data_IF_800943613970
#
_entry.id   IF_800943613970
#
_cell.length_a   1.000
_cell.length_b   1.000
_cell.length_c   1.000
_cell.angle_alpha   90.00
_cell.angle_beta   90.00
_cell.angle_gamma   90.00
#
_symmetry.space_group_name_H-M   'P 1'
#
loop_
_entity.id
_entity.type
_entity.pdbx_description
1 polymer ?
#
# COMPACT_ATOMS: atom_id res chain seq x y z
N UNK A 1 5.10 -5.84 -13.65
CA UNK A 1 4.96 -7.51 -13.19
C UNK A 1 6.33 -7.18 -12.77
N UNK A 2 6.55 -7.88 -11.46
CA UNK A 2 8.29 -8.59 -11.08
C UNK A 2 8.14 -8.80 -10.17
N UNK A 3 9.13 -9.73 -10.05
CA UNK A 3 9.45 -11.21 -9.03
C UNK A 3 10.52 -11.64 -8.83
N UNK A 4 10.56 -12.70 -7.77
CA UNK A 4 11.40 -13.67 -7.13
C UNK A 4 11.97 -13.79 -5.62
N UNK A 5 13.15 -14.00 -5.55
CA UNK A 5 14.42 -14.48 -4.58
C UNK A 5 15.89 -13.85 -4.74
N UNK A 6 16.47 -13.34 -3.64
CA UNK A 6 17.91 -13.43 -2.97
C UNK A 6 18.89 -14.02 -2.33
N UNK A 7 20.17 -13.58 -2.66
CA UNK A 7 21.64 -14.14 -1.84
C UNK A 7 22.12 -12.66 -1.46
N UNK A 8 23.61 -13.06 -0.26
CA UNK A 8 23.97 -12.47 0.23
C UNK A 8 25.73 -11.34 0.40
N UNK A 9 25.78 -10.26 0.33
CA UNK A 9 27.02 -9.53 0.74
C UNK A 9 26.51 -7.91 0.71
N UNK A 10 26.84 -6.68 1.39
CA UNK A 10 28.26 -6.34 2.33
C UNK A 10 28.02 -4.93 2.37
N UNK A 11 29.25 -4.46 3.13
CA UNK A 11 29.71 -2.98 3.11
C UNK A 11 30.93 -2.83 4.06
N UNK A 12 31.59 -1.55 4.53
CA UNK A 12 30.86 -0.37 4.81
C UNK A 12 32.53 0.59 4.65
N UNK A 13 32.57 1.77 4.82
CA UNK A 13 31.34 2.80 5.04
C UNK A 13 31.29 3.70 4.25
N UNK A 14 31.38 5.36 3.89
CA UNK A 14 31.52 6.56 4.45
C UNK A 14 31.62 7.91 4.14
N UNK A 15 31.51 9.11 4.25
CA UNK A 15 30.72 9.77 5.42
C UNK A 15 30.57 11.33 5.09
N UNK A 16 29.78 11.81 6.21
CA UNK A 16 29.94 13.66 6.48
C UNK A 16 29.92 14.22 4.91
N UNK A 17 28.68 15.40 4.74
CA UNK A 17 27.11 15.59 5.72
C UNK A 17 26.99 17.14 5.28
N UNK A 18 25.33 16.88 5.16
CA UNK A 18 24.91 18.77 5.78
C UNK A 18 23.09 18.24 5.50
N UNK A 19 22.39 18.39 6.72
CA UNK A 19 21.17 18.34 6.86
C UNK A 19 19.85 18.66 6.64
N UNK A 20 18.80 17.89 6.13
CA UNK A 20 17.75 18.72 6.27
C UNK A 20 16.84 18.19 7.55
N UNK A 21 15.83 18.79 7.81
CA UNK A 21 15.14 18.98 9.28
C UNK A 21 14.42 17.89 9.36
N UNK A 22 14.96 16.93 10.86
CA UNK A 22 14.40 16.16 11.02
C UNK A 22 12.62 15.91 11.24
N UNK A 23 11.78 15.15 10.61
CA UNK A 23 10.83 14.29 10.96
C UNK A 23 11.14 12.94 12.14
N UNK A 24 9.83 13.47 13.08
CA UNK A 24 10.08 12.32 14.29
C UNK A 24 10.49 11.14 13.56
N UNK A 25 9.99 10.10 12.44
CA UNK A 25 10.19 8.80 12.41
C UNK A 25 12.25 8.92 12.30
N UNK A 26 12.53 7.80 12.76
CA UNK A 26 13.88 7.26 12.68
C UNK A 26 14.08 6.63 11.16
N UNK A 27 13.97 7.54 10.08
CA UNK A 27 14.82 6.80 8.70
C UNK A 27 13.96 5.71 8.08
N UNK A 28 12.57 5.58 7.99
CA UNK A 28 12.09 4.07 7.73
C UNK A 28 12.16 4.39 6.41
N UNK A 29 12.93 3.34 5.37
CA UNK A 29 12.76 3.81 3.93
C UNK A 29 11.33 3.47 3.13
N UNK A 30 10.62 3.01 3.91
CA UNK A 30 9.06 3.29 3.57
C UNK A 30 8.05 3.97 4.08
N UNK A 31 7.99 5.22 3.84
CA UNK A 31 7.03 6.29 4.69
C UNK A 31 5.49 5.98 4.96
N UNK A 32 4.78 5.63 3.84
CA UNK A 32 3.80 5.10 4.03
C UNK A 32 2.86 4.29 2.79
N UNK A 33 1.47 3.10 3.42
CA UNK A 33 0.86 2.95 2.41
C UNK A 33 0.20 4.34 1.82
N UNK A 34 0.03 4.38 0.51
CA UNK A 34 -1.04 5.68 0.13
C UNK A 34 -1.90 5.06 -0.39
N UNK A 35 -2.31 3.75 -1.13
CA UNK A 35 -3.49 3.16 -1.65
C UNK A 35 -3.43 1.32 -1.87
N UNK A 36 -4.80 0.83 -1.71
CA UNK A 36 -5.05 -0.18 -2.35
C UNK A 36 -5.97 -0.05 -3.36
N UNK A 37 -5.10 -0.76 -4.75
CA UNK A 37 -6.06 -0.66 -6.11
C UNK A 37 -6.43 -2.80 -6.50
N UNK A 38 -8.19 -2.24 -6.25
CA UNK A 38 -8.89 -3.36 -6.51
C UNK A 38 -9.72 -3.09 -6.95
N UNK A 39 -9.94 -3.81 -8.52
CA UNK A 39 -11.04 -3.91 -9.44
C UNK A 39 -12.34 -3.94 -8.88
N UNK A 40 -13.28 -3.00 -9.24
CA UNK A 40 -14.18 -3.31 -8.45
C UNK A 40 -15.86 -3.54 -9.88
N UNK A 41 -15.31 -4.77 -10.58
CA UNK A 41 -16.00 -5.45 -11.68
C UNK A 41 -16.28 -4.55 -13.04
N UNK A 42 -17.47 -4.73 -13.61
CA UNK A 42 -17.95 -4.17 -15.26
C UNK A 42 -18.92 -2.76 -14.47
N UNK A 43 -19.42 -2.64 -13.53
CA UNK A 43 -20.57 -2.01 -13.20
C UNK A 43 -19.86 -1.37 -12.04
N UNK A 44 -20.39 -0.10 -11.46
CA UNK A 44 -20.73 0.52 -10.15
C UNK A 44 -21.83 0.84 -9.88
N UNK A 45 -22.26 0.23 -8.83
CA UNK A 45 -23.43 -0.55 -8.33
C UNK A 45 -23.81 0.59 -7.13
N UNK A 46 -25.06 1.38 -7.10
CA UNK A 46 -25.46 1.21 -5.64
C UNK A 46 -24.94 0.92 -4.08
N UNK A 47 -25.33 -0.44 -4.41
CA UNK A 47 -24.38 -1.07 -3.50
C UNK A 47 -23.39 -0.64 -3.02
N UNK A 48 -22.43 -0.55 -4.31
CA UNK A 48 -20.88 -0.17 -3.98
C UNK A 48 -20.74 0.78 -3.22
N UNK A 49 -21.79 1.90 -3.99
CA UNK A 49 -21.78 3.54 -3.10
C UNK A 49 -22.27 3.31 -2.11
N UNK A 50 -23.05 2.73 -1.84
CA UNK A 50 -24.14 2.99 -0.37
C UNK A 50 -22.58 1.87 0.69
N UNK A 51 -22.30 0.94 0.17
CA UNK A 51 -20.80 0.25 1.08
C UNK A 51 -19.88 0.93 1.36
N UNK A 52 -19.02 1.74 0.34
CA UNK A 52 -17.87 2.47 0.53
C UNK A 52 -17.98 3.94 0.91
N UNK A 53 -18.82 4.72 0.74
CA UNK A 53 -19.02 5.90 0.97
C UNK A 53 -20.39 6.10 2.57
N UNK A 54 -21.11 5.38 2.33
CA UNK A 54 -22.27 5.58 3.29
C UNK A 54 -22.11 5.06 4.61
N UNK A 55 -21.32 3.41 4.40
CA UNK A 55 -21.96 2.10 5.33
C UNK A 55 -20.34 2.42 6.33
N UNK A 56 -18.97 2.33 5.50
CA UNK A 56 -17.64 2.30 5.59
C UNK A 56 -17.17 3.68 6.18
N UNK A 57 -17.65 4.76 5.36
CA UNK A 57 -17.57 6.14 5.78
C UNK A 57 -16.15 6.21 4.94
N UNK A 58 -16.00 5.85 3.94
CA UNK A 58 -14.77 6.67 3.07
C UNK A 58 -15.56 8.14 2.62
N UNK A 59 -14.30 8.95 2.19
CA UNK A 59 -14.67 10.28 1.55
C UNK A 59 -14.71 9.59 -0.28
N UNK A 60 -15.70 10.12 -1.10
CA UNK A 60 -15.43 9.94 -2.25
C UNK A 60 -15.10 11.15 -2.75
N UNK A 61 -13.70 10.99 -3.53
CA UNK A 61 -12.99 11.50 -4.35
C UNK A 61 -13.38 12.54 -5.77
N UNK A 62 -13.92 13.39 -5.91
CA UNK A 62 -13.87 13.93 -7.62
C UNK A 62 -13.03 13.82 -8.22
N UNK A 63 -12.07 13.72 -7.78
CA UNK A 63 -11.04 13.59 -8.84
C UNK A 63 -10.35 12.27 -9.18
N UNK A 64 -11.43 10.95 -9.16
CA UNK A 64 -11.69 10.02 -9.69
C UNK A 64 -12.01 9.90 -11.12
N UNK A 65 -13.16 10.05 -10.84
CA UNK A 65 -14.14 10.59 -12.25
C UNK A 65 -13.11 11.60 -13.19
N UNK A 66 -12.13 12.51 -12.84
CA UNK A 66 -11.53 13.06 -13.63
C UNK A 66 -10.13 12.27 -14.68
N UNK A 67 -9.67 11.71 -13.34
CA UNK A 67 -8.81 10.83 -13.99
C UNK A 67 -9.31 9.67 -15.24
N UNK A 68 -10.20 8.69 -15.10
CA UNK A 68 -11.32 8.26 -15.64
C UNK A 68 -11.48 8.80 -16.81
N UNK A 69 -11.70 9.94 -17.09
CA UNK A 69 -11.93 10.84 -18.14
C UNK A 69 -10.69 11.06 -19.03
N UNK A 70 -9.64 11.58 -18.33
CA UNK A 70 -8.07 11.71 -19.10
C UNK A 70 -7.80 10.39 -19.58
N UNK A 71 -8.19 9.08 -19.20
CA UNK A 71 -7.45 8.20 -19.14
C UNK A 71 -8.72 7.32 -20.59
N UNK A 72 -10.20 7.40 -20.61
CA UNK A 72 -10.90 7.31 -21.88
C UNK A 72 -9.97 8.42 -22.88
N UNK A 73 -10.04 9.36 -22.83
CA UNK A 73 -9.75 10.77 -23.61
C UNK A 73 -8.42 10.15 -24.42
N UNK A 74 -7.58 9.56 -23.84
CA UNK A 74 -6.37 8.63 -24.41
C UNK A 74 -6.51 7.28 -24.80
N UNK A 75 -7.76 7.34 -24.89
CA UNK A 75 -7.79 5.45 -25.93
C UNK A 75 -8.22 4.29 -24.38
N UNK A 76 -8.12 4.39 -23.39
CA UNK A 76 -7.97 3.11 -22.44
C UNK A 76 -9.22 2.64 -22.07
N UNK A 77 -9.36 1.62 -21.76
CA UNK A 77 -10.62 1.11 -21.46
C UNK A 77 -11.19 1.38 -19.94
N UNK A 78 -10.57 2.13 -19.54
CA UNK A 78 -11.42 2.20 -18.09
C UNK A 78 -13.04 2.92 -18.31
N UNK A 79 -13.99 2.30 -17.65
CA UNK A 79 -15.27 2.34 -17.81
C UNK A 79 -15.62 3.51 -16.69
N UNK A 80 -15.24 3.27 -15.37
CA UNK A 80 -14.76 4.05 -14.14
C UNK A 80 -14.40 4.11 -13.13
N UNK A 81 -13.96 5.30 -12.45
CA UNK A 81 -12.97 5.25 -11.78
C UNK A 81 -13.23 5.67 -10.18
N UNK A 82 -13.71 5.44 -9.15
CA UNK A 82 -14.05 5.45 -7.53
C UNK A 82 -12.77 5.73 -6.71
N UNK A 83 -12.69 6.45 -5.77
CA UNK A 83 -11.87 6.67 -4.84
C UNK A 83 -12.17 7.03 -3.51
N UNK A 84 -12.14 5.55 -2.46
CA UNK A 84 -12.93 5.66 -1.53
C UNK A 84 -11.64 6.36 -0.33
N UNK A 85 -11.57 7.48 0.10
CA UNK A 85 -10.50 8.29 0.87
C UNK A 85 -10.85 7.91 2.32
N UNK A 86 -10.19 7.32 3.23
CA UNK A 86 -10.07 7.16 4.51
C UNK A 86 -9.00 7.87 4.64
N UNK A 87 -8.67 9.21 5.80
CA UNK A 87 -7.82 9.73 5.91
C UNK A 87 -6.95 10.18 4.99
N UNK A 88 -5.33 9.91 5.01
CA UNK A 88 -4.84 10.00 3.56
C UNK A 88 -4.51 9.38 2.59
N UNK A 89 -5.36 7.86 3.20
CA UNK A 89 -5.16 6.98 2.17
C UNK A 89 -6.12 6.79 1.07
N UNK A 90 -6.24 5.59 0.20
CA UNK A 90 -7.02 5.77 -0.81
C UNK A 90 -7.22 4.19 -1.30
N UNK A 91 -8.78 3.70 -1.75
CA UNK A 91 -9.18 2.23 -2.08
C UNK A 91 -8.98 3.26 -3.43
N UNK A 92 -8.44 2.71 -4.67
CA UNK A 92 -8.81 2.72 -6.18
C UNK A 92 -9.35 1.88 -6.47
N UNK A 93 -10.79 1.25 -6.45
CA UNK A 93 -11.57 1.38 -7.27
C UNK A 93 -12.29 1.29 -9.16
N UNK A 94 -11.42 0.76 -9.93
CA UNK A 94 -11.50 0.97 -11.33
C UNK A 94 -12.86 -0.01 -11.46
N UNK A 95 -13.28 0.66 -12.65
CA UNK A 95 -14.62 -0.24 -13.44
C UNK A 95 -14.24 -0.47 -14.61
N UNK A 96 -14.31 -2.20 -15.15
CA UNK A 96 -14.13 -2.33 -16.33
C UNK A 96 -12.67 -2.67 -17.17
N UNK A 97 -11.80 -2.21 -16.63
CA UNK A 97 -10.08 -2.08 -16.54
C UNK A 97 -9.74 -3.34 -16.08
N UNK A 98 -9.83 -4.56 -16.14
CA UNK A 98 -9.74 -4.97 -17.53
C UNK A 98 -11.22 -5.87 -17.33
N UNK A 99 -11.80 -5.53 -18.71
CA UNK A 99 -13.69 -5.56 -18.60
C UNK A 99 -13.85 -6.84 -17.79
N UNK A 100 -15.37 -7.11 -16.41
CA UNK A 100 -16.02 -7.85 -15.75
C UNK A 100 -14.86 -7.59 -14.34
N UNK A 101 -13.41 -7.15 -14.37
CA UNK A 101 -12.86 -7.51 -13.50
C UNK A 101 -12.95 -7.30 -11.97
N UNK A 102 -12.99 -8.26 -11.30
CA UNK A 102 -13.40 -8.16 -9.76
C UNK A 102 -12.05 -8.51 -9.04
N UNK A 103 -11.17 -7.72 -8.60
CA UNK A 103 -9.78 -8.39 -7.64
C UNK A 103 -10.38 -8.08 -6.56
N UNK A 104 -9.83 -9.11 -5.72
CA UNK A 104 -10.00 -9.55 -4.18
C UNK A 104 -8.30 -9.45 -3.21
N UNK A 105 -8.49 -8.78 -2.56
CA UNK A 105 -6.92 -8.47 -1.75
C UNK A 105 -6.68 -10.55 -1.37
N UNK A 106 -5.75 -11.04 -1.42
CA UNK A 106 -6.07 -12.26 -1.16
C UNK A 106 -5.15 -12.11 0.59
N UNK A 107 -5.93 -11.98 1.13
CA UNK A 107 -6.07 -11.81 2.73
C UNK A 107 -7.20 -10.94 3.05
N UNK A 108 -6.59 -9.44 4.17
CA UNK A 108 -7.47 -8.69 4.26
C UNK A 108 -6.99 -7.52 4.38
N UNK A 109 -7.79 -6.11 4.62
CA UNK A 109 -7.30 -4.66 4.66
C UNK A 109 -7.48 -4.19 5.96
N UNK A 110 -6.94 -3.83 7.11
CA UNK A 110 -7.02 -3.19 8.11
C UNK A 110 -7.13 -1.53 8.19
N UNK A 111 -8.51 -1.09 8.87
CA UNK A 111 -9.10 -0.09 9.02
C UNK A 111 -9.07 0.33 10.30
N UNK A 112 -8.60 2.06 10.53
CA UNK A 112 -8.73 2.49 11.74
C UNK A 112 -9.57 3.39 11.85
N UNK A 113 -10.56 2.82 13.46
CA UNK A 113 -11.48 3.90 13.48
C UNK A 113 -11.46 4.47 14.84
N UNK A 114 -12.26 5.39 15.74
CA UNK A 114 -12.01 5.89 16.72
C UNK A 114 -12.93 4.57 17.90
N UNK A 115 -13.15 4.90 18.57
CA UNK A 115 -14.09 4.12 19.67
C UNK A 115 -15.41 3.99 19.15
N UNK A 116 -15.95 5.79 18.98
CA UNK A 116 -17.04 5.78 18.92
C UNK A 116 -17.57 5.82 17.43
N UNK A 117 -16.42 5.73 16.64
CA UNK A 117 -17.07 5.52 15.40
C UNK A 117 -16.95 4.04 14.46
N UNK A 118 -15.93 3.87 15.37
CA UNK A 118 -16.10 1.97 15.45
C UNK A 118 -17.57 1.34 16.01
N UNK A 119 -17.72 1.80 16.92
CA UNK A 119 -19.59 1.37 17.10
C UNK A 119 -20.60 2.05 16.46
N UNK A 120 -20.23 3.33 15.98
CA UNK A 120 -21.46 4.00 14.84
C UNK A 120 -21.20 3.34 13.41
N UNK A 121 -19.89 2.43 13.18
CA UNK A 121 -20.15 2.17 12.01
C UNK A 121 -20.52 0.39 12.19
N UNK A 122 -20.51 -0.06 12.50
CA UNK A 122 -21.00 -1.37 13.49
C UNK A 122 -22.79 -1.37 13.32
N UNK A 123 -23.38 -0.25 13.82
CA UNK A 123 -25.21 -0.27 13.42
C UNK A 123 -25.22 0.41 11.62
N UNK A 124 -23.90 0.92 11.23
CA UNK A 124 -24.18 1.26 9.79
C UNK A 124 -24.35 -0.12 9.21
N UNK A 125 -23.43 -1.47 9.58
CA UNK A 125 -23.32 -2.57 8.98
C UNK A 125 -24.70 -3.30 9.40
N UNK A 126 -25.17 -3.15 10.68
CA UNK A 126 -26.48 -3.92 10.89
C UNK A 126 -27.76 -3.36 9.80
N UNK A 127 -27.56 -1.65 9.78
CA UNK A 127 -28.43 -1.18 9.12
C UNK A 127 -28.53 -1.29 8.08
N UNK A 128 -27.43 -2.13 7.25
CA UNK A 128 -27.32 -2.17 5.78
C UNK A 128 -27.20 -3.71 5.60
N UNK A 129 -27.80 -4.49 6.42
CA UNK A 129 -27.73 -6.21 6.24
C UNK A 129 -26.44 -6.21 5.85
N UNK A 130 -24.86 -5.56 5.81
CA UNK A 130 -23.58 -5.90 5.21
C UNK A 130 -23.22 -7.33 6.31
N UNK A 131 -22.30 -7.88 5.44
CA UNK A 131 -22.01 -9.53 5.69
C UNK A 131 -20.57 -8.77 6.43
N UNK A 132 -20.55 -8.91 8.11
CA UNK A 132 -19.63 -8.63 8.83
C UNK A 132 -19.91 -9.72 10.13
N UNK A 133 -18.82 -9.83 10.94
CA UNK A 133 -18.83 -10.39 12.26
C UNK A 133 -17.99 -9.81 13.53
N UNK A 134 -18.49 -9.47 14.26
CA UNK A 134 -17.76 -8.94 15.44
C UNK A 134 -16.42 -10.07 15.86
N UNK A 135 -15.57 -9.41 16.15
CA UNK A 135 -14.18 -10.00 16.95
C UNK A 135 -14.14 -10.35 18.10
N UNK A 136 -13.58 -11.13 19.02
CA UNK A 136 -13.26 -11.31 20.45
C UNK A 136 -13.15 -10.01 21.19
N UNK A 137 -11.82 -9.12 20.38
CA UNK A 137 -11.00 -8.19 20.67
C UNK A 137 -11.92 -6.78 19.97
N UNK A 138 -13.43 -7.21 20.02
CA UNK A 138 -13.99 -5.63 19.46
C UNK A 138 -13.96 -5.22 17.98
N UNK A 139 -13.42 -5.90 17.43
CA UNK A 139 -12.74 -5.38 16.29
C UNK A 139 -14.08 -5.98 15.41
N UNK A 140 -14.82 -5.44 13.59
CA UNK A 140 -15.31 -6.11 13.43
C UNK A 140 -14.67 -6.33 11.60
N UNK A 141 -15.32 -7.52 11.57
CA UNK A 141 -14.77 -8.76 10.25
C UNK A 141 -16.02 -8.26 8.81
N UNK A 142 -15.24 -7.16 8.27
CA UNK A 142 -16.66 -7.40 7.20
C UNK A 142 -16.10 -7.77 5.83
N UNK A 143 -16.90 -8.48 5.22
CA UNK A 143 -16.74 -8.84 3.57
C UNK A 143 -17.62 -7.48 2.56
N UNK A 144 -17.04 -7.08 1.96
CA UNK A 144 -17.74 -6.08 0.82
C UNK A 144 -18.18 -6.68 -0.20
N UNK A 145 -19.08 -6.37 -1.23
CA UNK A 145 -19.89 -6.41 -1.66
C UNK A 145 -19.31 -7.33 -3.32
N UNK A 146 -18.21 -7.34 -2.69
CA UNK A 146 -17.28 -7.59 -3.94
C UNK A 146 -16.26 -8.64 -3.53
N UNK A 147 -16.54 -9.70 -2.48
CA UNK A 147 -15.51 -10.42 -1.68
C UNK A 147 -14.08 -10.26 -1.22
N UNK A 148 -13.61 -8.56 -0.96
CA UNK A 148 -12.39 -8.14 -0.07
C UNK A 148 -13.22 -8.54 1.35
N UNK A 149 -11.89 -8.85 2.50
CA UNK A 149 -12.33 -8.67 3.42
C UNK A 149 -11.44 -7.86 4.02
N UNK A 150 -12.32 -6.68 4.65
CA UNK A 150 -12.10 -5.72 5.38
C UNK A 150 -12.02 -6.12 6.92
N UNK A 151 -11.06 -5.32 7.48
CA UNK A 151 -11.09 -5.20 9.55
C UNK A 151 -11.27 -3.63 10.02
N UNK A 152 -12.21 -3.35 10.48
CA UNK A 152 -12.26 -2.00 11.37
C UNK A 152 -11.86 -2.69 12.92
N UNK A 153 -10.84 -1.83 12.95
CA UNK A 153 -10.20 -1.83 13.93
C UNK A 153 -10.02 -0.73 15.05
N UNK A 154 -10.00 -0.58 15.96
CA UNK A 154 -10.09 0.69 17.10
C UNK A 154 -8.61 1.06 17.35
N UNK A 155 -8.36 2.58 17.25
CA UNK A 155 -7.36 2.76 17.35
C UNK A 155 -7.44 4.13 18.47
N UNK A 156 -7.00 3.75 19.72
CA UNK A 156 -7.19 4.91 20.61
C UNK A 156 -6.31 6.06 20.33
N UNK A 157 -5.42 5.91 19.60
CA UNK A 157 -4.07 6.86 19.57
C UNK A 157 -4.59 8.05 18.23
N UNK A 158 -5.83 8.47 18.17
CA UNK A 158 -6.54 8.82 16.95
C UNK A 158 -5.66 10.29 16.76
N UNK A 159 -4.88 11.03 17.71
CA UNK A 159 -4.45 11.99 17.63
C UNK A 159 -2.90 11.96 17.48
N UNK A 160 -2.29 10.40 17.99
CA UNK A 160 -0.78 10.18 16.89
C UNK A 160 -0.97 9.54 15.82
N UNK A 161 -1.96 8.96 14.89
CA UNK A 161 -2.42 8.73 13.41
C UNK A 161 -1.70 9.68 12.67
N UNK A 162 -1.27 9.11 11.55
CA UNK A 162 -0.48 9.21 10.47
C UNK A 162 -1.65 9.61 9.00
N UNK A 163 -3.14 10.51 9.69
CA UNK A 163 -3.71 11.20 8.99
C UNK A 163 -3.67 12.55 9.02
N UNK A 164 -5.12 13.50 8.83
CA UNK A 164 -5.10 14.87 8.26
C UNK A 164 -5.18 15.68 8.99
N UNK A 165 -5.18 15.03 10.40
CA UNK A 165 -5.55 15.66 11.77
C UNK A 165 -3.94 16.22 12.50
N UNK A 166 -2.86 15.53 11.91
CA UNK A 166 -1.52 15.62 12.30
C UNK A 166 -0.85 16.61 11.51
N UNK A 167 -1.45 16.69 10.10
CA UNK A 167 -0.45 17.65 9.30
C UNK A 167 -1.09 18.78 8.91
N UNK A 168 -2.60 18.95 9.19
CA UNK A 168 -2.57 20.42 8.65
C UNK A 168 -3.00 21.33 10.34
N UNK A 169 -2.38 22.97 10.19
CA UNK A 169 -2.84 23.84 10.99
C UNK A 169 -4.16 24.25 10.93
N UNK A 170 -4.84 23.88 12.51
CA UNK A 170 -6.60 23.86 12.45
C UNK A 170 -7.53 25.27 11.55
N UNK A 171 -6.00 26.05 11.26
CA UNK A 171 -6.48 27.54 11.02
C UNK A 171 -6.48 27.54 9.21
N UNK A 172 -5.81 26.36 8.45
CA UNK A 172 -5.67 26.41 7.16
C UNK A 172 -6.85 25.28 6.21
N UNK A 173 -8.20 26.11 5.76
CA UNK A 173 -8.81 25.14 5.29
C UNK A 173 -8.22 24.71 3.97
N UNK A 174 -7.04 23.73 4.25
CA UNK A 174 -7.02 22.26 2.95
C UNK A 174 -7.95 21.76 2.94
N UNK A 175 -8.90 21.53 1.47
CA UNK A 175 -9.57 20.74 1.67
C UNK A 175 -8.82 19.25 1.13
N UNK A 176 -9.15 18.26 1.80
CA UNK A 176 -8.94 17.10 1.62
C UNK A 176 -10.15 16.76 0.37
N UNK A 177 -9.71 16.45 -0.75
CA UNK A 177 -10.09 15.59 -1.79
C UNK A 177 -11.70 14.77 -1.48
N UNK A 178 -13.02 15.55 -1.57
CA UNK A 178 -13.75 14.70 -1.19
C UNK A 178 -14.49 14.88 0.46
N UNK A 179 -13.57 15.47 1.08
CA UNK A 179 -13.96 15.83 2.40
C UNK A 179 -13.37 15.01 3.19
N UNK A 180 -13.83 14.79 4.54
CA UNK A 180 -13.09 14.30 6.21
C UNK A 180 -13.95 12.88 6.16
N UNK A 181 -12.98 11.88 5.86
CA UNK A 181 -13.60 10.59 6.06
C UNK A 181 -14.07 9.96 7.65
N UNK A 182 -14.63 8.97 7.58
CA UNK A 182 -15.71 8.30 9.22
C UNK A 182 -13.68 7.71 9.56
N UNK A 183 -13.07 6.75 8.54
CA UNK A 183 -12.14 5.74 9.14
C UNK A 183 -11.08 7.35 9.15
N UNK A 184 -9.82 6.61 10.05
CA UNK A 184 -9.02 7.39 10.11
C UNK A 184 -7.51 6.89 9.27
N UNK A 185 -7.21 5.99 8.53
CA UNK A 185 -7.07 5.39 7.82
C UNK A 185 -6.50 3.80 7.57
N UNK A 186 -5.83 3.50 6.34
CA UNK A 186 -5.42 2.15 6.48
C UNK A 186 -4.30 1.70 7.41
N UNK A 187 -4.53 0.51 8.42
CA UNK A 187 -3.31 0.15 9.15
C UNK A 187 -2.36 -0.78 8.46
N UNK A 188 -2.83 -1.74 7.90
CA UNK A 188 -2.02 -2.60 7.01
C UNK A 188 -3.22 -3.47 6.11
N UNK A 189 -2.11 -4.07 4.98
CA UNK A 189 -2.84 -5.15 3.84
C UNK A 189 -2.27 -6.19 4.38
N UNK A 190 -2.70 -7.37 4.72
CA UNK A 190 -2.70 -8.47 5.39
C UNK A 190 -2.85 -9.42 4.00
N UNK A 191 -1.53 -10.19 3.70
CA UNK A 191 -1.47 -11.30 2.33
C UNK A 191 -1.57 -12.62 3.00
N UNK A 192 -2.43 -13.76 2.40
CA UNK A 192 -2.36 -15.05 2.92
C UNK A 192 -1.42 -15.33 1.63
N UNK A 193 0.13 -16.45 2.00
CA UNK A 193 1.00 -16.77 1.76
C UNK A 193 1.56 -18.03 1.73
N UNK A 194 2.11 -18.66 0.64
CA UNK A 194 2.64 -20.11 1.29
C UNK A 194 3.44 -20.48 1.97
N UNK A 195 3.49 -21.56 2.54
CA UNK A 195 4.06 -21.95 3.49
C UNK A 195 5.80 -21.94 3.06
N UNK A 196 6.14 -21.33 4.55
CA UNK A 196 7.92 -21.25 4.44
C UNK A 196 8.03 -19.59 3.58
N UNK A 197 7.21 -18.87 3.14
CA UNK A 197 7.47 -17.94 2.22
C UNK A 197 7.46 -16.77 2.84
N UNK A 198 7.34 -16.87 4.59
CA UNK A 198 7.04 -15.18 5.20
C UNK A 198 8.94 -14.97 5.31
N UNK A 199 9.81 -15.13 5.75
CA UNK A 199 11.27 -15.50 6.00
C UNK A 199 11.85 -14.98 4.65
N UNK A 200 11.13 -15.50 3.49
CA UNK A 200 11.67 -14.90 1.73
C UNK A 200 11.44 -13.50 1.60
N UNK A 201 10.11 -13.07 1.85
CA UNK A 201 9.58 -12.13 1.77
C UNK A 201 10.28 -10.73 2.78
N UNK A 202 10.20 -11.23 3.97
CA UNK A 202 10.85 -10.38 5.16
C UNK A 202 12.64 -9.76 4.26
N UNK A 203 12.91 -10.81 4.21
CA UNK A 203 14.41 -10.46 3.39
C UNK A 203 14.33 -9.89 1.89
N UNK A 204 13.42 -9.96 0.89
CA UNK A 204 13.06 -9.03 -0.13
C UNK A 204 12.86 -7.58 0.69
N UNK A 205 11.96 -7.22 1.76
CA UNK A 205 11.84 -5.70 2.07
C UNK A 205 12.95 -5.45 2.75
N UNK A 206 13.51 -5.91 3.06
CA UNK A 206 15.42 -5.80 3.74
C UNK A 206 16.02 -4.93 2.95
N UNK A 207 16.03 -5.95 1.53
CA UNK A 207 16.81 -5.42 0.84
C UNK A 207 16.78 -4.85 -0.05
N UNK A 208 15.64 -4.90 -0.71
CA UNK A 208 15.00 -3.97 -2.24
C UNK A 208 15.08 -2.86 -1.66
N UNK A 209 14.52 -2.60 -0.38
CA UNK A 209 13.47 -1.14 0.46
C UNK A 209 14.74 -0.55 0.94
N UNK A 210 15.48 -1.68 2.06
CA UNK A 210 15.77 -1.37 3.04
C UNK A 210 14.83 -1.05 4.35
N UNK A 211 13.98 -1.31 4.07
CA UNK A 211 12.81 -1.36 5.08
C UNK A 211 12.94 -2.41 6.22
N UNK A 212 12.16 -1.67 7.19
CA UNK A 212 11.95 -2.25 9.26
C UNK A 212 11.20 -4.22 8.29
N UNK A 213 11.65 -4.97 8.48
CA UNK A 213 10.60 -6.08 8.32
C UNK A 213 11.75 -7.37 8.97
N UNK A 214 10.23 -7.92 9.86
CA UNK A 214 10.65 -8.86 11.13
C UNK A 214 9.47 -10.38 10.75
N UNK A 215 10.13 -11.08 11.04
CA UNK A 215 9.23 -12.53 10.92
C UNK A 215 8.97 -12.76 12.39
N UNK A 216 7.12 -12.50 12.67
CA UNK A 216 7.29 -12.32 13.78
C UNK A 216 5.61 -14.23 13.72
N UNK A 217 5.12 -14.39 14.93
CA UNK A 217 4.07 -14.99 14.79
C UNK A 217 2.77 -14.50 15.00
N UNK A 218 1.78 -15.24 14.72
CA UNK A 218 0.31 -14.93 15.25
C UNK A 218 -0.44 -16.89 15.42
N UNK A 219 0.06 -16.99 16.94
CA UNK A 219 0.23 -18.54 17.41
C UNK A 219 1.18 -19.31 16.59
N UNK A 220 0.71 -20.19 15.93
CA UNK A 220 1.37 -21.25 15.09
C UNK A 220 1.93 -20.54 13.86
N UNK A 221 1.46 -19.42 13.26
CA UNK A 221 1.50 -19.22 12.09
C UNK A 221 2.35 -18.50 11.97
N UNK A 222 3.42 -18.10 10.76
CA UNK A 222 4.76 -17.38 10.94
C UNK A 222 3.87 -16.09 9.55
N UNK A 223 4.45 -15.00 10.21
CA UNK A 223 4.25 -13.75 9.77
C UNK A 223 5.36 -13.14 9.29
N UNK A 224 5.60 -12.70 8.42
CA UNK A 224 6.38 -11.56 8.04
C UNK A 224 5.46 -10.09 7.97
N UNK A 225 6.18 -8.94 8.51
CA UNK A 225 5.66 -7.81 8.83
C UNK A 225 6.81 -6.82 8.58
N UNK A 226 6.40 -5.93 7.70
CA UNK A 226 7.09 -4.81 6.92
C UNK A 226 6.75 -3.25 7.72
N UNK A 227 7.24 -2.46 8.30
CA UNK A 227 6.82 -1.31 8.89
C UNK A 227 6.70 -0.53 7.95
N UNK A 228 6.05 0.36 7.69
CA UNK A 228 5.94 2.20 7.10
C UNK A 228 5.91 2.99 8.01
N UNK A 229 6.41 3.69 7.89
CA UNK A 229 6.67 5.34 9.11
C UNK A 229 5.38 4.95 10.00
N UNK A 230 4.37 5.59 10.61
CA UNK A 230 3.76 5.31 11.75
C UNK A 230 2.44 4.78 11.64
N UNK A 231 2.83 3.60 12.16
CA UNK A 231 1.57 3.08 12.68
C UNK A 231 0.85 1.81 10.97
N UNK A 232 1.54 1.86 9.85
CA UNK A 232 1.10 0.99 9.09
C UNK A 232 1.88 -0.14 8.73
N UNK A 233 1.76 -0.97 8.43
CA UNK A 233 2.35 -2.13 7.76
C UNK A 233 1.77 -3.19 6.44
N UNK A 234 2.62 -3.90 5.80
CA UNK A 234 2.34 -5.28 5.07
C UNK A 234 2.69 -6.30 5.74
N UNK A 235 1.85 -6.98 5.82
CA UNK A 235 1.60 -8.56 6.62
C UNK A 235 1.61 -9.61 5.46
N UNK A 236 2.35 -10.42 5.97
CA UNK A 236 2.49 -11.49 4.72
C UNK A 236 2.88 -12.87 5.50
N UNK A 237 1.42 -13.55 6.19
CA UNK A 237 1.08 -14.79 6.56
C UNK A 237 0.65 -15.78 6.26
N UNK A 238 1.85 -16.69 6.53
CA UNK A 238 1.81 -18.10 6.09
C UNK A 238 0.29 -18.72 5.82
N UNK A 239 0.07 -19.78 4.80
CA UNK A 239 -1.30 -20.39 5.04
C UNK A 239 -0.89 -21.47 6.08
N UNK A 240 -1.91 -22.36 6.69
CA UNK A 240 -1.38 -23.09 7.78
C UNK A 240 -1.92 -25.07 6.52
N UNK A 241 -1.55 -25.81 7.33
CA UNK A 241 -1.41 -26.89 6.97
C UNK A 241 -3.31 -27.53 6.73
N UNK A 242 -4.08 -27.80 6.10
CA UNK A 242 -5.27 -27.96 5.95
C UNK A 242 -6.17 -26.63 5.42
N UNK A 243 -5.73 -25.53 5.54
CA UNK A 243 -5.90 -24.33 5.05
C UNK A 243 -6.34 -24.56 3.64
N UNK A 244 -7.58 -23.59 2.81
CA UNK A 244 -7.40 -23.38 1.46
C UNK A 244 -6.40 -23.13 0.94
N UNK A 245 -5.74 -23.34 -0.50
CA UNK A 245 -4.62 -22.84 -1.33
C UNK A 245 -4.64 -21.58 -1.34
N UNK A 246 -3.95 -20.69 -1.18
CA UNK A 246 -3.46 -19.49 -1.60
C UNK A 246 -4.45 -18.90 -3.08
N UNK A 247 -5.24 -17.91 -3.16
CA UNK A 247 -5.42 -17.18 -4.21
C UNK A 247 -4.45 -17.37 -5.43
N UNK A 248 -4.79 -17.36 -6.94
CA UNK A 248 -4.07 -16.70 -7.83
C UNK A 248 -4.14 -15.42 -8.30
N UNK A 249 -3.11 -14.96 -8.40
CA UNK A 249 -2.65 -13.06 -8.42
C UNK A 249 -3.84 -13.26 -9.58
N UNK A 250 -4.48 -11.73 -9.35
CA UNK A 250 -5.19 -10.88 -10.10
C UNK A 250 -5.01 -9.86 -10.65
N UNK A 251 -3.84 -9.41 -10.28
CA UNK A 251 -3.70 -8.02 -9.99
C UNK A 251 -3.93 -6.73 -9.43
N UNK A 252 -4.33 -6.99 -8.17
CA UNK A 252 -4.37 -6.04 -6.87
C UNK A 252 -3.19 -5.63 -6.96
N UNK A 253 -2.77 -4.46 -6.11
CA UNK A 253 -1.69 -4.05 -5.98
C UNK A 253 -1.98 -2.87 -4.93
N UNK A 254 -0.61 -2.20 -4.36
CA UNK A 254 -0.56 -1.46 -3.43
C UNK A 254 0.32 0.00 -4.04
N UNK A 255 0.10 0.93 -3.48
CA UNK A 255 1.13 1.76 -3.78
C UNK A 255 1.58 2.31 -2.53
N UNK A 256 3.41 2.60 -2.20
CA UNK A 256 3.94 3.11 -1.39
C UNK A 256 4.99 4.31 -1.54
N UNK A 257 4.77 5.11 -0.39
CA UNK A 257 5.96 6.34 -0.77
C UNK A 257 7.32 5.43 0.34
N UNK A 258 8.46 5.95 -0.80
CA UNK A 258 9.72 6.03 -0.51
C UNK A 258 10.37 7.55 -0.04
N UNK A 259 11.33 7.41 0.83
CA UNK A 259 12.23 8.35 0.48
C UNK A 259 13.32 8.31 0.00
N UNK A 260 13.83 7.36 -0.49
CA UNK A 260 15.11 6.94 -1.32
C UNK A 260 14.49 6.04 -2.33
N UNK A 261 14.04 6.63 -3.61
CA UNK A 261 13.66 5.91 -4.73
C UNK A 261 15.07 5.49 -5.68
N UNK A 262 16.23 6.32 -5.71
CA UNK A 262 16.90 6.64 -6.34
C UNK A 262 17.58 5.13 -5.83
N UNK A 263 18.22 4.69 -4.62
CA UNK A 263 18.48 3.13 -4.59
C UNK A 263 17.60 2.46 -4.39
N UNK A 264 16.62 2.09 -3.96
CA UNK A 264 15.26 1.42 -4.27
C UNK A 264 15.69 0.84 -6.46
N UNK A 265 15.38 1.95 -6.68
CA UNK A 265 15.91 1.73 -8.45
C UNK A 265 16.94 1.15 -8.53
N UNK A 266 18.35 1.67 -8.07
CA UNK A 266 19.34 0.69 -8.50
C UNK A 266 19.22 -0.21 -7.67
N UNK A 267 19.32 -0.96 -6.50
CA UNK A 267 19.10 -2.36 -5.76
C UNK A 267 17.62 -2.90 -6.42
N UNK A 268 16.81 -2.66 -7.42
CA UNK A 268 16.14 -3.47 -8.31
C UNK A 268 16.44 -3.89 -9.44
N UNK A 269 17.57 -2.71 -10.24
CA UNK A 269 18.38 -3.36 -11.64
C UNK A 269 19.30 -4.13 -11.37
N UNK A 270 20.04 -3.96 -10.40
CA UNK A 270 21.37 -4.87 -9.92
C UNK A 270 20.40 -6.06 -9.22
N UNK A 271 19.61 -6.49 -8.79
CA UNK A 271 19.17 -7.28 -7.69
C UNK A 271 19.17 -8.65 -9.04
N UNK A 272 18.83 -8.82 -10.25
CA UNK A 272 18.95 -9.99 -11.16
C UNK A 272 18.07 -10.67 -11.35
N UNK A 273 16.47 -10.05 -10.52
CA UNK A 273 15.58 -10.46 -10.73
C UNK A 273 14.85 -11.91 -10.63
N UNK A 274 14.69 -12.12 -12.09
CA UNK A 274 14.57 -13.28 -12.51
C UNK A 274 15.25 -14.90 -12.04
N UNK A 275 16.23 -14.91 -11.47
CA UNK A 275 17.07 -15.72 -11.45
C UNK A 275 16.58 -16.50 -10.06
N UNK A 276 15.60 -16.72 -9.58
CA UNK A 276 15.36 -17.51 -8.33
C UNK A 276 13.60 -18.32 -8.13
N UNK A 277 13.65 -19.00 -6.96
CA UNK A 277 12.35 -19.82 -7.01
C UNK A 277 10.98 -18.87 -6.75
N UNK A 278 9.78 -19.17 -7.20
CA UNK A 278 8.92 -17.67 -6.96
C UNK A 278 7.97 -17.90 -5.35
N UNK A 279 8.24 -16.87 -4.75
CA UNK A 279 7.69 -16.76 -3.38
C UNK A 279 6.08 -16.70 -3.78
N UNK A 280 5.79 -15.30 -4.07
CA UNK A 280 4.47 -14.74 -4.04
C UNK A 280 4.64 -13.92 -5.31
N UNK A 281 3.70 -13.51 -5.40
CA UNK A 281 3.42 -12.13 -6.74
C UNK A 281 2.42 -11.29 -6.23
N UNK A 282 3.05 -9.71 -5.85
CA UNK A 282 2.37 -8.60 -5.43
C UNK A 282 3.27 -7.24 -6.56
N UNK A 283 2.52 -6.58 -6.95
CA UNK A 283 2.86 -5.16 -7.65
C UNK A 283 2.61 -3.98 -7.04
N UNK A 284 3.59 -2.93 -7.17
CA UNK A 284 3.64 -2.10 -6.03
C UNK A 284 3.74 -0.89 -7.03
N UNK A 285 2.88 0.13 -6.82
CA UNK A 285 3.43 1.31 -7.36
C UNK A 285 4.03 2.20 -6.47
N UNK A 286 5.78 2.69 -6.59
CA UNK A 286 6.68 3.07 -5.69
C UNK A 286 6.75 4.25 -6.11
N UNK A 287 6.33 5.12 -5.03
CA UNK A 287 6.26 6.70 -4.98
C UNK A 287 7.15 7.53 -4.58
N UNK A 288 7.56 8.60 -4.93
CA UNK A 288 8.83 8.92 -3.96
C UNK A 288 8.39 11.05 -3.56
N UNK A 289 8.52 11.31 -2.32
CA UNK A 289 8.05 12.46 -1.51
C UNK A 289 8.73 13.18 -1.88
N UNK A 290 9.82 13.04 -2.47
CA UNK A 290 10.74 14.10 -3.60
C UNK A 290 10.73 13.84 -4.94
N UNK A 291 10.08 13.08 -5.76
CA UNK A 291 10.38 13.06 -6.75
C UNK A 291 8.51 13.69 -7.33
N UNK A 292 8.74 14.21 -8.01
CA UNK A 292 7.14 15.40 -8.67
C UNK A 292 6.35 14.40 -9.79
N UNK A 293 5.69 13.29 -9.21
CA UNK A 293 5.22 12.91 -10.16
C UNK A 293 6.10 11.11 -10.93
N UNK A 294 6.46 10.06 -10.35
CA UNK A 294 6.75 9.37 -11.12
C UNK A 294 5.20 8.21 -11.29
N UNK A 295 4.88 8.32 -11.90
CA UNK A 295 3.81 7.18 -12.71
C UNK A 295 4.65 6.40 -13.63
N UNK A 296 4.49 4.86 -13.70
CA UNK A 296 5.34 3.98 -14.40
C UNK A 296 4.76 3.72 -15.99
N UNK A 297 4.15 4.69 -16.48
CA UNK A 297 3.02 4.73 -17.61
C UNK A 297 3.53 5.10 -19.33
N UNK A 298 4.53 5.54 -19.00
CA UNK A 298 5.80 5.75 -20.23
C UNK A 298 7.11 5.21 -20.44
N UNK A 299 7.63 5.35 -21.32
CA UNK A 299 8.62 4.83 -21.78
C UNK A 299 8.92 2.98 -22.46
N UNK A 300 8.04 2.71 -23.05
CA UNK A 300 7.79 1.64 -24.14
C UNK A 300 7.40 2.01 -25.67
N UNK A 301 8.33 2.44 -26.38
CA UNK A 301 8.17 2.38 -27.75
C UNK A 301 9.40 1.37 -28.43
N UNK A 302 9.71 0.82 -29.37
CA UNK A 302 10.73 0.10 -30.07
C UNK A 302 11.71 1.57 -30.81
N UNK A 303 12.85 0.96 -30.80
CA UNK A 303 13.88 1.97 -31.15
C UNK A 303 13.80 2.19 -32.94
N UNK A 304 13.24 3.07 -33.86
CA UNK A 304 13.81 3.87 -34.74
C UNK A 304 15.55 4.07 -34.20
N UNK A 305 16.57 3.49 -35.74
CA UNK A 305 18.05 4.19 -34.73
C UNK A 305 18.79 5.20 -34.88
N UNK A 306 18.89 6.08 -34.05
CA UNK A 306 20.13 6.50 -33.19
C UNK A 306 20.50 7.27 -32.40
N UNK A 307 21.80 6.51 -32.01
CA UNK A 307 22.32 6.53 -30.59
C UNK A 307 22.13 8.18 -30.10
N UNK A 308 21.32 7.95 -28.31
CA UNK A 308 21.07 9.08 -27.80
C UNK A 308 21.42 8.37 -26.38
N UNK A 309 22.54 9.19 -25.56
CA UNK A 309 22.81 8.91 -24.19
C UNK A 309 21.32 9.28 -23.37
N UNK A 310 21.65 8.63 -21.74
CA UNK A 310 21.08 9.65 -20.96
C UNK A 310 21.29 11.52 -21.12
N UNK A 311 20.31 11.97 -21.65
CA UNK A 311 21.05 13.25 -21.65
C UNK A 311 20.68 14.36 -20.47
N UNK A 312 20.87 13.96 -19.48
CA UNK A 312 20.49 14.96 -18.01
C UNK A 312 21.25 14.97 -17.22
N UNK A 313 22.24 15.99 -17.14
CA UNK A 313 23.41 16.27 -16.24
C UNK A 313 23.24 16.20 -14.39
N UNK A 314 21.77 14.84 -14.24
CA UNK A 314 21.64 14.98 -13.06
C UNK A 314 23.29 14.85 -11.77
N UNK A 315 23.51 15.98 -10.93
CA UNK A 315 23.93 15.74 -10.19
C UNK A 315 24.13 14.21 -9.17
N UNK A 316 25.07 13.49 -9.83
CA UNK A 316 24.79 12.42 -8.39
C UNK A 316 25.41 12.60 -7.65
N UNK A 317 23.86 12.28 -6.44
CA UNK A 317 24.05 12.17 -5.19
C UNK A 317 24.83 11.56 -4.23
N UNK A 318 25.82 12.03 -3.47
CA UNK A 318 26.90 11.90 -2.37
C UNK A 318 26.37 10.24 -1.82
N UNK A 319 27.38 9.66 -2.16
CA UNK A 319 26.76 8.05 -1.53
C UNK A 319 25.95 7.90 -0.43
N UNK A 320 25.16 7.11 0.13
CA UNK A 320 24.46 7.92 1.32
C UNK A 320 25.70 6.97 2.09
N UNK A 321 25.89 7.30 3.58
CA UNK A 321 26.31 7.30 4.73
C UNK A 321 26.24 5.89 5.18
N UNK A 322 27.26 4.79 4.99
CA UNK A 322 26.70 3.00 5.80
C UNK A 322 26.67 3.82 7.60
N UNK A 323 25.34 2.51 8.33
CA UNK A 323 24.81 2.45 9.30
C UNK A 323 25.64 1.93 10.01
N UNK A 324 25.95 2.64 11.39
CA UNK A 324 26.70 1.96 12.35
C UNK A 324 26.21 0.10 12.90
N UNK A 325 27.02 -0.56 13.25
CA UNK A 325 26.42 -1.68 13.75
C UNK A 325 25.54 -1.61 14.95
N UNK A 326 24.88 -2.67 15.51
CA UNK A 326 24.17 -2.82 16.43
C UNK A 326 24.45 -3.19 18.07
N UNK A 327 25.84 -2.96 18.25
CA UNK A 327 25.96 -3.52 19.63
C UNK A 327 26.51 -2.44 20.95
N UNK A 328 26.04 -0.82 20.76
CA UNK A 328 25.99 0.27 21.69
C UNK A 328 24.86 1.08 21.28
N UNK A 329 23.31 0.56 21.44
CA UNK A 329 22.45 1.53 21.81
C UNK A 329 21.24 0.57 22.70
#
# INVERSE_FOLDING_TARGET
MLLFRVASAAAAPSSSTTTIPHLPVRYEPLISLEHVNINAGGTWTEQLSRFWFSVMGGADDPRGAVVCSQVQAAGGPMQGLHWANFGLQQFHLPVGEPEDSVQVVRGEVGLAYTTEELAALQRRLEDASATHAVGADGSLRITCPVGNRLRAVEWAGAETWFGPKLLLDPREERPLPGGPSRGLGIQYVRFDVPEGAAAGICRFYLRLFGATAEVGREGRRPVCVVRLGHHQSLQFAEALPGEPPVRRYDGHHVALYTNDFAAVYERSREAGLDTGELLYTLEHEVRSVMHPGFSCRHWIAAEGEAAKEMVGDYPTAPASPAFPDREEL
#
